data_IF_968613924572
#
_entry.id   IF_968613924572
#
_cell.length_a   1.000
_cell.length_b   1.000
_cell.length_c   1.000
_cell.angle_alpha   90.00
_cell.angle_beta   90.00
_cell.angle_gamma   90.00
#
_symmetry.space_group_name_H-M   'P 1'
#
loop_
_entity.id
_entity.type
_entity.pdbx_description
1 polymer ?
#
# COMPACT_ATOMS: atom_id res chain seq x y z
N UNK A 1 -1.99 -24.36 21.67
CA UNK A 1 -2.25 -25.13 20.03
C UNK A 1 -3.71 -25.73 19.92
N UNK A 2 -4.27 -25.89 20.92
CA UNK A 2 -5.56 -26.25 20.49
C UNK A 2 -6.64 -25.27 19.78
N UNK A 3 -6.28 -23.67 20.23
CA UNK A 3 -7.29 -23.27 19.29
C UNK A 3 -6.61 -23.47 17.88
N UNK A 4 -5.78 -23.68 17.18
CA UNK A 4 -4.70 -23.30 15.70
C UNK A 4 -5.60 -25.19 15.30
N UNK A 5 -6.05 -25.53 15.84
CA UNK A 5 -5.80 -26.84 15.85
C UNK A 5 -7.16 -27.51 15.88
N UNK A 6 -8.28 -26.90 16.16
CA UNK A 6 -9.91 -26.82 16.19
C UNK A 6 -10.32 -27.37 14.37
N UNK A 7 -11.03 -28.06 14.45
CA UNK A 7 -11.78 -28.42 13.14
C UNK A 7 -13.13 -28.77 14.02
N UNK A 8 -14.25 -28.53 13.05
CA UNK A 8 -15.68 -28.48 13.18
C UNK A 8 -15.80 -29.13 11.23
N UNK A 9 -16.55 -30.32 11.88
CA UNK A 9 -17.29 -31.38 10.68
C UNK A 9 -18.61 -30.37 10.04
N UNK A 10 -19.03 -29.53 10.40
CA UNK A 10 -20.37 -28.91 9.54
C UNK A 10 -19.40 -27.54 9.09
N UNK A 11 -18.44 -27.76 8.87
CA UNK A 11 -17.54 -26.13 8.89
C UNK A 11 -17.69 -25.14 9.57
N UNK A 12 -18.58 -24.79 10.41
CA UNK A 12 -18.79 -23.77 11.28
C UNK A 12 -17.81 -23.44 12.12
N UNK A 13 -16.92 -22.08 11.66
CA UNK A 13 -15.43 -21.76 12.46
C UNK A 13 -16.21 -20.55 13.89
N UNK A 14 -17.37 -20.62 13.80
CA UNK A 14 -17.74 -19.56 15.16
C UNK A 14 -17.70 -19.52 16.35
N UNK A 15 -17.20 -21.34 16.76
CA UNK A 15 -16.73 -21.36 18.16
C UNK A 15 -15.35 -21.25 17.80
N UNK A 16 -14.45 -21.07 16.71
CA UNK A 16 -13.32 -20.93 16.71
C UNK A 16 -12.55 -19.80 17.45
N UNK A 17 -12.03 -19.77 18.79
CA UNK A 17 -11.14 -18.51 19.19
C UNK A 17 -10.43 -18.05 18.62
N UNK A 18 -9.66 -18.20 17.56
CA UNK A 18 -8.98 -17.47 16.44
C UNK A 18 -10.00 -16.92 15.80
N UNK A 19 -11.39 -17.35 15.11
CA UNK A 19 -12.30 -16.70 14.02
C UNK A 19 -12.70 -15.63 14.76
N UNK A 20 -13.28 -15.95 15.95
CA UNK A 20 -13.95 -14.68 16.50
C UNK A 20 -12.72 -13.88 17.12
N UNK A 21 -11.39 -13.92 17.73
CA UNK A 21 -10.86 -13.17 17.63
C UNK A 21 -10.41 -11.96 16.31
N UNK A 22 -10.19 -12.74 15.34
CA UNK A 22 -10.03 -12.37 13.80
C UNK A 22 -10.80 -11.49 13.59
N UNK A 23 -12.14 -11.74 13.33
CA UNK A 23 -13.78 -10.47 13.81
C UNK A 23 -13.90 -9.39 14.38
N UNK A 24 -12.92 -9.51 15.77
CA UNK A 24 -12.81 -8.53 16.65
C UNK A 24 -11.91 -7.37 16.11
N UNK A 25 -10.51 -8.22 15.88
CA UNK A 25 -9.96 -7.31 15.04
C UNK A 25 -10.22 -6.77 14.09
N UNK A 26 -11.46 -7.03 12.95
CA UNK A 26 -11.66 -6.45 11.84
C UNK A 26 -12.72 -5.20 12.23
N UNK A 27 -12.59 -5.05 13.64
CA UNK A 27 -13.47 -3.61 14.01
C UNK A 27 -12.57 -2.45 14.58
N UNK A 28 -12.66 -1.40 13.83
CA UNK A 28 -11.80 -0.51 14.29
C UNK A 28 -13.07 0.63 15.49
N UNK A 29 -11.81 0.18 16.63
CA UNK A 29 -11.98 0.54 18.08
C UNK A 29 -13.05 1.96 17.69
N UNK A 30 -12.61 3.09 17.18
CA UNK A 30 -13.38 4.62 17.22
C UNK A 30 -14.58 4.42 16.35
N UNK A 31 -14.71 4.28 15.42
CA UNK A 31 -16.24 4.12 14.51
C UNK A 31 -17.00 2.87 14.92
N UNK A 32 -16.74 2.06 15.63
CA UNK A 32 -17.29 0.36 15.49
C UNK A 32 -17.22 0.04 14.68
N UNK A 33 -17.09 0.22 13.16
CA UNK A 33 -17.31 0.05 11.72
C UNK A 33 -16.16 -1.13 11.40
N UNK A 34 -16.62 -2.12 10.64
CA UNK A 34 -15.99 -3.13 10.30
C UNK A 34 -14.04 -2.34 9.37
N UNK A 35 -13.11 -2.93 9.24
CA UNK A 35 -12.26 -2.77 8.61
C UNK A 35 -12.43 -2.39 6.66
N UNK A 36 -12.31 -1.87 5.69
CA UNK A 36 -12.21 -2.41 4.96
C UNK A 36 -11.52 -2.98 4.20
N UNK A 37 -11.83 -3.49 3.27
CA UNK A 37 -10.97 -4.92 2.57
C UNK A 37 -9.72 -4.72 2.10
N UNK A 38 -9.42 -3.50 1.81
CA UNK A 38 -7.80 -3.07 1.41
C UNK A 38 -7.16 -2.58 2.62
N UNK A 39 -7.27 -2.18 3.78
CA UNK A 39 -6.70 -2.41 5.62
C UNK A 39 -7.14 -3.69 6.28
N UNK A 40 -7.83 -4.77 5.71
CA UNK A 40 -7.99 -6.06 6.54
C UNK A 40 -6.98 -7.31 5.98
N UNK A 41 -6.38 -6.72 4.78
CA UNK A 41 -5.79 -8.21 4.47
C UNK A 41 -4.12 -8.21 4.61
N UNK A 42 -3.94 -7.47 4.94
CA UNK A 42 -2.59 -7.06 6.31
C UNK A 42 -2.19 -7.66 7.52
N UNK A 43 -3.75 -7.26 8.45
CA UNK A 43 -3.85 -7.61 9.52
C UNK A 43 -3.87 -9.65 9.29
N UNK A 44 -4.75 -10.17 8.19
CA UNK A 44 -5.17 -11.28 7.92
C UNK A 44 -3.67 -11.86 7.76
N UNK A 45 -2.59 -11.20 6.48
CA UNK A 45 -1.64 -11.72 6.74
C UNK A 45 -0.52 -12.23 7.30
N UNK A 46 -0.50 -11.10 8.73
CA UNK A 46 -0.01 -11.46 9.22
C UNK A 46 0.00 -12.45 10.84
N UNK A 47 -1.98 -12.66 10.85
CA UNK A 47 -2.61 -13.66 11.77
C UNK A 47 -1.96 -14.88 11.16
N UNK A 48 -1.92 -15.09 9.67
CA UNK A 48 -1.81 -15.96 8.65
C UNK A 48 -0.03 -16.90 8.80
N UNK A 49 0.88 -15.74 9.23
CA UNK A 49 1.95 -15.49 9.13
C UNK A 49 2.19 -16.56 10.54
N UNK A 50 1.82 -16.03 11.48
CA UNK A 50 2.04 -16.39 13.17
C UNK A 50 1.49 -18.00 13.27
N UNK A 51 0.41 -18.09 12.68
CA UNK A 51 -0.50 -19.42 12.52
C UNK A 51 1.08 -20.59 11.70
N UNK A 52 1.46 -20.41 10.78
CA UNK A 52 2.43 -21.11 9.58
C UNK A 52 3.67 -20.87 10.89
N UNK A 53 3.75 -20.00 11.50
CA UNK A 53 5.23 -20.46 12.88
C UNK A 53 5.05 -21.71 13.63
N UNK A 54 4.00 -20.96 14.20
CA UNK A 54 3.31 -22.34 15.41
C UNK A 54 2.88 -23.35 14.38
N UNK A 55 2.47 -23.75 13.19
CA UNK A 55 2.22 -25.21 12.62
C UNK A 55 3.80 -25.60 12.59
N UNK A 56 4.52 -24.72 11.96
CA UNK A 56 6.37 -25.33 12.10
C UNK A 56 6.68 -25.97 13.12
N UNK A 57 6.89 -25.27 14.10
CA UNK A 57 7.27 -25.45 15.87
C UNK A 57 6.40 -27.08 15.72
N UNK A 58 4.70 -26.47 15.50
CA UNK A 58 3.83 -27.97 16.00
C UNK A 58 4.67 -28.93 15.09
N UNK A 59 4.49 -29.28 14.02
CA UNK A 59 5.08 -30.34 12.98
C UNK A 59 6.83 -30.37 13.14
N UNK A 60 7.36 -29.64 13.56
CA UNK A 60 8.95 -30.15 13.81
C UNK A 60 9.68 -29.24 14.91
N UNK A 61 9.44 -29.51 15.78
CA UNK A 61 9.80 -28.91 17.17
C UNK A 61 11.34 -28.83 16.77
N UNK A 62 12.20 -27.75 16.73
CA UNK A 62 13.64 -27.38 17.13
C UNK A 62 13.86 -27.92 18.07
N UNK A 63 13.31 -28.15 19.46
CA UNK A 63 13.75 -28.90 20.80
C UNK A 63 12.90 -29.72 21.55
N UNK A 64 13.00 -30.53 21.81
CA UNK A 64 11.98 -31.66 22.53
C UNK A 64 11.47 -30.34 24.00
N UNK A 65 9.89 -31.19 24.23
CA UNK A 65 9.25 -30.40 25.00
C UNK A 65 8.86 -31.08 26.51
N UNK A 66 9.41 -31.58 27.42
CA UNK A 66 9.71 -32.28 28.81
C UNK A 66 8.96 -31.80 29.59
N UNK A 67 8.27 -30.31 29.44
CA UNK A 67 7.56 -29.98 30.58
C UNK A 67 5.78 -30.06 30.24
N UNK A 68 5.38 -30.13 29.10
CA UNK A 68 4.24 -30.74 28.49
C UNK A 68 3.36 -31.77 28.98
N UNK A 69 2.23 -32.51 29.07
CA UNK A 69 1.28 -33.16 29.65
C UNK A 69 1.84 -34.35 28.69
N UNK A 70 1.94 -34.05 27.52
CA UNK A 70 2.61 -35.28 26.49
C UNK A 70 4.16 -34.72 26.23
N UNK A 71 4.51 -36.04 26.33
CA UNK A 71 6.40 -35.41 25.83
C UNK A 71 6.37 -35.11 23.85
N UNK A 72 6.80 -34.44 23.77
CA UNK A 72 6.87 -33.80 22.52
C UNK A 72 8.53 -34.02 21.95
N UNK A 73 8.43 -34.87 20.77
CA UNK A 73 10.20 -35.21 20.66
C UNK A 73 10.50 -33.90 19.26
N UNK A 74 11.69 -33.87 19.50
CA UNK A 74 12.53 -33.02 18.57
C UNK A 74 12.31 -33.55 17.36
N UNK A 75 12.87 -32.55 16.55
CA UNK A 75 12.39 -32.95 14.71
C UNK A 75 13.92 -33.82 14.59
N UNK A 76 14.72 -34.06 15.02
CA UNK A 76 15.75 -35.32 14.70
C UNK A 76 14.77 -36.44 14.93
N UNK A 77 14.21 -36.60 15.80
CA UNK A 77 13.49 -38.07 16.59
C UNK A 77 12.34 -38.69 15.46
N UNK A 78 11.71 -37.87 14.20
CA UNK A 78 10.69 -38.08 13.11
C UNK A 78 11.44 -38.87 12.19
N UNK A 79 11.42 -40.13 11.53
CA UNK A 79 11.56 -40.77 10.61
C UNK A 79 11.64 -40.12 9.23
N UNK A 80 10.87 -39.31 9.27
CA UNK A 80 10.84 -38.38 8.04
C UNK A 80 9.96 -36.99 8.28
N UNK A 81 10.99 -36.24 8.42
CA UNK A 81 10.56 -34.49 8.34
C UNK A 81 9.73 -33.83 7.51
N UNK A 82 9.85 -34.32 6.27
CA UNK A 82 8.94 -33.91 5.12
C UNK A 82 7.57 -34.50 5.02
N UNK A 83 7.34 -35.30 5.03
CA UNK A 83 6.19 -36.22 5.36
C UNK A 83 5.42 -35.71 6.96
N UNK A 84 6.16 -35.69 7.58
CA UNK A 84 6.06 -35.10 8.80
C UNK A 84 5.14 -33.59 8.69
N UNK A 85 5.82 -32.99 7.83
CA UNK A 85 5.25 -31.58 7.61
C UNK A 85 4.40 -31.90 6.77
N UNK A 86 4.27 -32.58 5.64
CA UNK A 86 2.82 -32.69 4.83
C UNK A 86 2.00 -32.84 5.58
N UNK A 87 1.92 -33.78 5.93
CA UNK A 87 0.81 -33.78 6.65
C UNK A 87 -0.16 -33.35 7.78
N UNK A 88 0.83 -32.92 8.57
CA UNK A 88 0.28 -31.03 8.86
C UNK A 88 -0.39 -30.33 8.15
N UNK A 89 -0.02 -29.83 7.38
CA UNK A 89 0.25 -28.94 6.55
C UNK A 89 -0.81 -29.29 5.74
N UNK A 90 -1.68 -30.29 5.15
CA UNK A 90 -2.83 -31.61 4.67
C UNK A 90 -3.92 -31.16 5.45
N UNK A 91 -3.78 -31.44 6.52
CA UNK A 91 -4.53 -31.54 7.79
C UNK A 91 -4.74 -30.37 8.15
N UNK A 92 -3.97 -29.49 8.00
CA UNK A 92 -4.46 -27.65 8.74
C UNK A 92 -4.23 -26.95 7.60
N UNK A 93 -3.27 -26.77 7.24
CA UNK A 93 -2.81 -25.77 6.71
C UNK A 93 -3.79 -25.43 5.12
N UNK A 94 -4.36 -25.85 4.64
CA UNK A 94 -4.89 -26.06 3.07
C UNK A 94 -6.41 -25.58 3.38
N UNK A 95 -6.71 -25.15 2.22
CA UNK A 95 -8.00 -23.92 2.17
C UNK A 95 -8.88 -25.91 2.10
N UNK A 96 -10.17 -25.39 3.01
CA UNK A 96 -11.38 -25.99 2.87
C UNK A 96 -11.29 -27.51 3.81
N UNK A 97 -9.98 -27.57 4.79
CA UNK A 97 -9.79 -28.53 5.47
C UNK A 97 -10.69 -28.01 6.82
N UNK A 98 -11.70 -27.33 6.81
CA UNK A 98 -12.55 -26.95 8.39
C UNK A 98 -11.92 -26.77 9.75
N UNK A 99 -10.97 -25.78 9.03
CA UNK A 99 -9.64 -25.82 10.17
C UNK A 99 -9.61 -24.08 10.32
N UNK A 100 -9.31 -23.28 11.38
CA UNK A 100 -9.04 -22.14 11.77
C UNK A 100 -8.40 -21.43 10.32
N UNK A 101 -7.24 -21.96 9.81
CA UNK A 101 -6.21 -21.34 8.85
C UNK A 101 -7.00 -21.57 7.95
N UNK A 102 -7.93 -22.49 7.16
CA UNK A 102 -8.70 -22.72 6.15
C UNK A 102 -9.87 -21.80 6.05
N UNK A 103 -10.10 -20.79 6.98
CA UNK A 103 -11.18 -19.89 6.92
C UNK A 103 -10.34 -18.87 7.09
N UNK A 104 -9.09 -18.38 7.56
CA UNK A 104 -8.25 -17.37 7.20
C UNK A 104 -7.90 -17.42 5.74
N UNK A 105 -7.53 -18.42 5.05
CA UNK A 105 -7.62 -18.26 3.53
C UNK A 105 -8.95 -17.62 2.74
N UNK A 106 -9.90 -18.76 3.07
CA UNK A 106 -10.95 -18.25 2.43
C UNK A 106 -11.18 -16.54 2.75
N UNK A 107 -11.25 -15.98 3.87
CA UNK A 107 -11.34 -14.48 4.54
C UNK A 107 -10.34 -14.05 3.56
N UNK A 108 -9.30 -13.86 3.18
CA UNK A 108 -8.01 -12.93 2.74
C UNK A 108 -8.30 -13.54 1.08
N UNK A 109 -8.98 -14.54 0.62
CA UNK A 109 -9.03 -14.35 -0.41
C UNK A 109 -10.28 -13.53 -1.08
N UNK A 110 -11.43 -13.69 -0.22
CA UNK A 110 -12.36 -12.57 -0.47
C UNK A 110 -12.06 -11.64 -0.66
N UNK A 111 -11.34 -10.88 0.70
CA UNK A 111 -11.33 -9.24 0.53
C UNK A 111 -10.40 -8.86 -0.85
N UNK A 112 -9.48 -9.97 -0.95
CA UNK A 112 -8.78 -9.62 -2.58
C UNK A 112 -9.96 -9.42 -3.23
N UNK A 113 -10.37 -10.26 -3.46
CA UNK A 113 -11.57 -10.61 -4.18
C UNK A 113 -12.22 -8.75 -4.35
N UNK A 114 -12.44 -8.44 -3.47
CA UNK A 114 -13.35 -7.01 -3.43
C UNK A 114 -11.93 -6.09 -3.87
N UNK A 115 -10.76 -5.97 -3.10
CA UNK A 115 -9.85 -4.88 -3.58
C UNK A 115 -9.31 -5.24 -5.35
N UNK A 116 -9.18 -6.78 -5.98
CA UNK A 116 -9.53 -6.18 -7.33
C UNK A 116 -10.72 -5.53 -7.94
N UNK A 117 -11.92 -6.35 -7.38
CA UNK A 117 -13.18 -5.04 -8.06
C UNK A 117 -13.32 -3.76 -7.94
N UNK A 118 -12.94 -3.28 -6.93
CA UNK A 118 -13.45 -2.19 -6.30
C UNK A 118 -12.36 -1.03 -7.05
N UNK A 119 -10.81 -1.80 -7.24
CA UNK A 119 -9.51 -1.19 -7.67
C UNK A 119 -8.88 -0.47 -6.03
N UNK A 120 -7.47 0.20 -6.16
CA UNK A 120 -7.03 0.77 -5.29
C UNK A 120 -7.84 2.08 -4.73
N UNK A 121 -8.34 1.80 -3.12
CA UNK A 121 -8.96 3.41 -2.95
C UNK A 121 -8.25 4.46 -3.58
N UNK A 122 -8.50 5.65 -4.41
CA UNK A 122 -7.81 6.67 -4.64
C UNK A 122 -7.08 6.97 -3.14
N UNK A 123 -5.52 7.27 -3.32
CA UNK A 123 -5.37 7.74 -2.10
C UNK A 123 -5.28 9.27 -2.16
N UNK A 124 -6.28 9.85 -2.52
CA UNK A 124 -6.31 11.05 -2.63
C UNK A 124 -7.77 11.76 -2.54
N UNK A 125 -7.99 12.41 -1.57
CA UNK A 125 -9.62 12.92 -1.14
C UNK A 125 -9.00 14.40 -0.80
N UNK A 126 -9.98 15.25 -1.48
CA UNK A 126 -10.38 16.74 -1.42
C UNK A 126 -11.07 16.78 -0.49
N UNK A 127 -10.59 17.84 0.23
CA UNK A 127 -11.86 18.90 1.02
C UNK A 127 -12.58 19.27 0.51
N UNK A 128 -13.76 19.56 1.72
CA UNK A 128 -15.36 19.74 1.07
C UNK A 128 -15.01 21.76 0.41
N UNK A 129 -13.84 22.36 0.87
CA UNK A 129 -13.42 23.72 -0.22
C UNK A 129 -13.09 23.83 -1.30
N UNK A 130 -12.31 22.24 -1.30
CA UNK A 130 -11.40 22.01 -2.64
C UNK A 130 -10.11 23.04 -2.63
N UNK A 131 -9.96 23.69 -1.08
CA UNK A 131 -8.53 24.40 -0.91
C UNK A 131 -7.41 23.40 -0.34
N UNK A 132 -7.90 22.02 0.01
CA UNK A 132 -6.89 21.05 0.24
C UNK A 132 -6.98 19.37 -0.04
N UNK A 133 -6.60 18.54 -0.16
CA UNK A 133 -6.66 17.51 -0.66
C UNK A 133 -5.59 16.34 0.57
N UNK A 134 -6.31 15.01 0.55
CA UNK A 134 -5.31 14.20 1.85
C UNK A 134 -4.85 13.17 1.06
N UNK A 135 -3.51 12.80 1.37
CA UNK A 135 -2.74 11.95 0.51
C UNK A 135 -2.59 10.65 1.08
N UNK A 136 -2.92 9.61 0.88
CA UNK A 136 -2.92 8.31 2.00
C UNK A 136 -2.86 8.07 3.35
N UNK A 137 -1.92 7.92 4.41
CA UNK A 137 -1.77 8.47 5.69
C UNK A 137 -2.22 9.59 6.33
N UNK A 138 -3.39 10.27 5.71
CA UNK A 138 -3.53 11.68 6.27
C UNK A 138 -2.99 12.56 6.07
N UNK A 139 -2.13 12.92 5.37
CA UNK A 139 -0.81 13.78 5.03
C UNK A 139 -2.02 14.97 4.09
N UNK A 140 -2.62 16.15 4.69
CA UNK A 140 -3.25 17.33 4.01
C UNK A 140 -2.32 17.42 3.33
N UNK A 141 -2.84 18.22 2.44
CA UNK A 141 -1.75 19.02 1.42
C UNK A 141 -2.60 20.15 1.12
N UNK A 142 -2.07 21.52 1.32
CA UNK A 142 -2.79 22.50 1.03
C UNK A 142 -2.28 22.96 -0.27
N UNK A 143 -3.40 23.35 -1.37
CA UNK A 143 -3.02 24.41 -2.50
C UNK A 143 -2.05 25.64 -2.70
N UNK A 144 -2.81 26.17 -0.93
CA UNK A 144 -1.46 27.38 -0.60
C UNK A 144 -0.51 27.31 -0.49
N UNK A 145 0.50 25.60 -0.34
CA UNK A 145 1.85 25.48 -0.05
C UNK A 145 2.42 25.29 -1.51
N UNK A 146 1.25 24.93 -2.46
CA UNK A 146 1.93 24.07 -3.42
C UNK A 146 2.55 25.83 -4.19
N UNK A 147 1.68 26.93 -4.01
CA UNK A 147 1.26 27.96 -4.70
C UNK A 147 2.51 28.73 -4.35
N UNK A 148 2.92 29.19 -3.21
CA UNK A 148 4.39 29.56 -2.16
C UNK A 148 5.30 28.59 -2.53
N UNK A 149 5.11 27.53 -3.14
CA UNK A 149 6.21 26.56 -3.77
C UNK A 149 7.05 27.18 -4.91
N UNK A 150 5.85 27.42 -5.87
CA UNK A 150 5.85 28.21 -6.94
C UNK A 150 6.27 29.62 -7.33
N UNK A 151 5.93 29.98 -6.56
CA UNK A 151 5.98 31.74 -6.18
C UNK A 151 7.67 31.84 -5.89
N UNK A 152 8.04 31.21 -4.80
CA UNK A 152 9.56 31.24 -4.29
C UNK A 152 10.61 30.39 -5.58
N UNK A 153 9.79 29.66 -6.03
CA UNK A 153 10.57 29.13 -6.94
C UNK A 153 11.01 30.05 -8.68
N UNK A 154 9.40 30.58 -8.62
CA UNK A 154 9.78 32.08 -9.52
C UNK A 154 10.82 33.26 -9.12
N UNK A 155 10.80 33.76 -7.80
CA UNK A 155 11.36 34.51 -7.33
C UNK A 155 12.90 33.97 -7.10
N UNK A 156 13.74 32.59 -7.08
CA UNK A 156 14.76 32.22 -7.46
C UNK A 156 15.38 32.38 -8.95
N UNK A 157 14.33 32.23 -9.83
CA UNK A 157 15.03 32.00 -10.95
C UNK A 157 15.26 33.79 -11.02
N UNK A 158 14.01 34.26 -11.10
CA UNK A 158 14.26 36.09 -11.07
C UNK A 158 15.08 36.53 -10.43
N UNK A 159 15.78 36.43 -9.37
CA UNK A 159 16.66 36.74 -8.66
C UNK A 159 18.70 36.15 -9.47
N UNK A 160 18.35 34.71 -9.88
CA UNK A 160 19.62 34.22 -10.77
C UNK A 160 19.82 34.97 -12.03
N UNK A 161 18.56 34.68 -13.00
CA UNK A 161 18.32 35.70 -14.31
C UNK A 161 19.17 36.89 -14.00
N UNK A 162 18.39 38.21 -13.00
CA UNK A 162 19.28 39.16 -12.78
C UNK A 162 20.85 39.33 -12.45
N UNK A 163 21.16 38.40 -11.39
CA UNK A 163 22.71 38.16 -11.34
C UNK A 163 23.33 37.44 -13.40
N UNK A 164 22.98 36.70 -13.37
CA UNK A 164 23.10 36.15 -15.41
C UNK A 164 23.21 37.29 -16.14
N UNK A 165 22.39 38.01 -15.48
CA UNK A 165 22.38 39.51 -16.92
C UNK A 165 22.56 40.74 -16.61
N UNK A 166 23.93 40.56 -15.08
CA UNK A 166 24.37 41.65 -14.71
C UNK A 166 23.84 42.96 -14.66
N UNK A 167 22.33 42.60 -14.54
CA UNK A 167 21.64 43.90 -13.95
C UNK A 167 20.49 44.46 -15.46
N UNK A 168 21.14 44.28 -16.51
CA UNK A 168 20.36 44.34 -17.96
C UNK A 168 18.84 43.68 -17.02
N UNK A 169 18.01 44.43 -17.84
CA UNK A 169 16.89 44.16 -17.88
C UNK A 169 16.31 44.66 -19.21
N UNK A 170 16.42 43.37 -20.50
CA UNK A 170 15.79 43.32 -22.17
C UNK A 170 14.08 43.64 -21.21
N UNK A 171 13.91 45.21 -22.81
CA UNK A 171 12.46 45.05 -22.73
C UNK A 171 11.64 44.07 -23.60
N UNK A 172 11.39 42.66 -23.64
CA UNK A 172 10.40 42.08 -24.12
C UNK A 172 9.34 42.06 -23.43
N UNK A 173 8.40 41.87 -24.43
CA UNK A 173 7.13 41.25 -24.46
C UNK A 173 6.66 40.22 -23.78
N UNK A 174 6.70 39.47 -22.58
CA UNK A 174 6.39 38.02 -22.54
C UNK A 174 4.90 38.00 -23.03
N UNK A 175 3.98 38.40 -23.35
CA UNK A 175 2.68 38.42 -23.68
C UNK A 175 2.05 37.39 -24.57
N UNK A 176 4.17 37.80 -25.69
CA UNK A 176 3.82 37.13 -27.33
C UNK A 176 4.82 35.44 -27.19
N UNK A 177 5.06 35.39 -25.94
CA UNK A 177 5.54 34.02 -25.88
C UNK A 177 4.22 33.59 -25.65
N UNK A 178 3.96 32.11 -26.57
CA UNK A 178 2.81 31.85 -26.10
C UNK A 178 3.37 29.76 -26.19
N UNK A 179 3.69 29.51 -25.34
CA UNK A 179 3.89 27.47 -25.08
C UNK A 179 2.80 26.86 -25.72
N UNK A 180 2.79 25.63 -26.55
CA UNK A 180 1.93 25.25 -27.33
C UNK A 180 2.26 23.90 -26.29
N UNK A 181 1.05 23.57 -25.10
CA UNK A 181 0.99 22.09 -24.10
C UNK A 181 0.64 21.14 -24.91
N UNK A 182 0.07 21.42 -25.95
CA UNK A 182 -0.34 20.09 -26.83
C UNK A 182 0.85 19.75 -27.87
N UNK A 183 1.81 20.47 -28.08
CA UNK A 183 2.49 19.85 -28.75
C UNK A 183 3.59 18.54 -28.45
N UNK A 184 3.96 17.41 -28.43
CA UNK A 184 4.67 16.51 -28.29
C UNK A 184 5.84 15.77 -29.17
N UNK A 185 6.55 16.80 -29.69
CA UNK A 185 7.43 16.92 -30.66
C UNK A 185 8.68 17.03 -30.04
N UNK A 186 9.58 15.85 -29.81
CA UNK A 186 10.99 16.32 -28.85
C UNK A 186 11.75 17.32 -29.27
N UNK A 187 12.25 18.20 -28.79
CA UNK A 187 13.28 19.54 -29.07
C UNK A 187 12.34 20.77 -29.66
N UNK A 188 11.07 20.67 -29.27
CA UNK A 188 10.50 21.71 -29.82
C UNK A 188 10.36 22.87 -29.17
N UNK A 189 10.36 23.72 -29.59
CA UNK A 189 10.29 24.91 -29.07
C UNK A 189 9.54 26.38 -29.49
N UNK A 190 9.19 27.36 -28.50
CA UNK A 190 8.07 28.35 -29.53
C UNK A 190 9.12 29.48 -30.30
N UNK A 191 10.57 29.44 -30.29
CA UNK A 191 11.44 29.87 -31.25
C UNK A 191 10.72 28.85 -32.76
N UNK A 192 10.54 28.02 -32.84
CA UNK A 192 10.46 27.47 -34.28
C UNK A 192 9.25 27.68 -34.90
N UNK A 193 8.11 28.77 -33.83
CA UNK A 193 6.73 29.12 -34.30
C UNK A 193 7.15 30.96 -35.38
N UNK A 194 6.32 30.80 -36.59
CA UNK A 194 6.50 31.97 -37.15
C UNK A 194 5.75 32.71 -36.62
N UNK A 195 5.76 33.56 -35.60
CA UNK A 195 5.36 34.88 -35.31
C UNK A 195 5.98 36.01 -35.72
N UNK A 196 5.44 37.34 -36.30
CA UNK A 196 6.68 37.81 -36.75
C UNK A 196 6.77 39.48 -35.76
N UNK A 197 6.65 39.13 -34.64
CA UNK A 197 7.65 39.88 -33.43
C UNK A 197 8.45 39.26 -32.66
N UNK A 198 8.76 38.02 -32.99
CA UNK A 198 9.81 37.58 -32.43
C UNK A 198 11.34 37.20 -33.41
N UNK A 199 11.10 37.17 -34.39
CA UNK A 199 12.24 37.47 -34.85
C UNK A 199 13.05 38.65 -35.15
N UNK A 200 12.34 39.66 -34.80
CA UNK A 200 13.11 41.10 -35.27
C UNK A 200 13.64 41.81 -33.80
N UNK A 201 13.48 40.89 -32.64
CA UNK A 201 13.62 41.92 -31.51
C UNK A 201 15.23 41.14 -30.98
N UNK A 202 15.77 40.19 -31.44
CA UNK A 202 16.85 39.31 -31.48
C UNK A 202 18.09 39.40 -32.39
N UNK A 203 17.56 40.05 -33.72
CA UNK A 203 18.38 40.62 -35.06
C UNK A 203 19.56 42.58 -34.27
N UNK A 204 18.60 42.91 -33.38
CA UNK A 204 18.76 44.09 -33.33
C UNK A 204 19.50 44.30 -31.67
N UNK A 205 20.25 43.40 -31.14
CA UNK A 205 20.92 43.74 -29.70
C UNK A 205 22.73 43.21 -30.04
#
# INVERSE_FOLDING_TARGET
MMFWTHQDPAGDMSSSVIIYYTAVMGIRRRSMSYYPAHNSTGGLAALMWVGRALFLEYALPLYRYTTLAYHWPSRDQYHSQPERLEAIRQRYLVRGCYTPFGELIELKAFAKSIVRQEGMPGNLSWAPDGRSFVVGNDKEVKLSDFCKTYQKAIALVEERVEEMMLGLKPSFNIDVVRDDLNCRKAGWSFLQKPSPTVQNQLLYN
#
